data_IF_968741445694
#
_entry.id   IF_968741445694
#
_cell.length_a   1.000
_cell.length_b   1.000
_cell.length_c   1.000
_cell.angle_alpha   90.00
_cell.angle_beta   90.00
_cell.angle_gamma   90.00
#
_symmetry.space_group_name_H-M   'P 1'
#
loop_
_entity.id
_entity.type
_entity.pdbx_description
1 polymer ?
#
# COMPACT_ATOMS: atom_id res chain seq x y z
N UNK A 1 -6.45 2.41 -2.52
CA UNK A 1 -5.39 2.43 -2.03
C UNK A 1 -5.29 4.10 -1.87
N UNK A 2 -5.99 4.63 -1.95
CA UNK A 2 -6.19 6.49 -1.94
C UNK A 2 -6.74 7.30 -0.26
N UNK A 3 -8.05 6.33 -0.09
CA UNK A 3 -8.87 7.11 0.73
C UNK A 3 -9.47 5.86 1.93
N UNK A 4 -9.08 4.75 1.50
CA UNK A 4 -9.84 3.29 2.63
C UNK A 4 -9.41 3.04 3.58
N UNK A 5 -8.21 3.14 3.48
CA UNK A 5 -7.63 2.08 4.16
C UNK A 5 -6.26 3.45 5.02
N UNK A 6 -5.76 4.04 6.19
CA UNK A 6 -4.72 4.35 6.74
C UNK A 6 -3.42 3.86 6.56
N UNK A 7 -2.03 4.04 6.81
CA UNK A 7 -0.93 3.90 7.28
C UNK A 7 -0.92 2.51 8.24
N UNK A 8 -1.70 2.77 9.46
CA UNK A 8 -1.78 1.81 10.63
C UNK A 8 -2.13 0.58 9.82
N UNK A 9 -3.22 0.59 9.78
CA UNK A 9 -3.97 -0.62 8.74
C UNK A 9 -2.87 -0.93 7.67
N UNK A 10 -2.11 -0.71 7.00
CA UNK A 10 -1.28 -1.08 5.74
C UNK A 10 -0.32 -1.96 6.39
N UNK A 11 0.36 -1.05 7.23
CA UNK A 11 1.34 -1.83 8.41
C UNK A 11 0.76 -2.92 8.75
N UNK A 12 -0.23 -3.16 9.63
CA UNK A 12 -0.49 -4.66 10.14
C UNK A 12 -0.52 -5.71 8.64
N UNK A 13 -1.11 -5.28 7.41
CA UNK A 13 -1.36 -6.16 6.39
C UNK A 13 -0.17 -6.66 5.79
N UNK A 14 0.75 -5.53 5.83
CA UNK A 14 2.50 -5.81 5.65
C UNK A 14 2.99 -6.77 6.27
N UNK A 15 3.01 -6.28 7.73
CA UNK A 15 3.26 -7.45 8.68
C UNK A 15 2.80 -9.10 9.05
N UNK A 16 1.32 -9.42 8.55
CA UNK A 16 0.94 -10.42 8.28
C UNK A 16 1.05 -11.04 6.99
N UNK A 17 1.74 -10.33 6.15
CA UNK A 17 2.33 -10.84 4.76
C UNK A 17 3.71 -11.39 4.88
N UNK A 18 4.73 -11.05 5.62
CA UNK A 18 6.17 -10.64 6.14
C UNK A 18 5.89 -12.78 6.85
N UNK A 19 4.81 -12.73 7.85
CA UNK A 19 4.96 -13.57 8.87
C UNK A 19 5.02 -14.93 7.78
N UNK A 20 4.39 -14.87 6.57
CA UNK A 20 4.28 -16.17 5.61
C UNK A 20 5.35 -16.10 4.85
N UNK A 21 5.62 -14.91 4.15
CA UNK A 21 7.12 -15.04 3.25
C UNK A 21 7.35 -13.05 3.32
N UNK A 22 8.76 -12.73 3.63
CA UNK A 22 9.19 -11.54 4.05
C UNK A 22 10.00 -11.34 2.76
N UNK A 23 10.23 -11.94 1.61
CA UNK A 23 10.67 -11.68 0.38
C UNK A 23 9.28 -11.17 -0.70
N UNK A 24 7.95 -11.35 0.23
CA UNK A 24 6.68 -11.34 -1.20
C UNK A 24 6.53 -9.87 -1.50
N UNK A 25 6.73 -10.04 -3.33
CA UNK A 25 5.59 -9.01 -4.08
C UNK A 25 4.71 -8.32 -3.25
N UNK A 26 4.25 -7.39 -3.36
CA UNK A 26 2.89 -6.28 -3.31
C UNK A 26 3.26 -5.49 -4.48
N UNK A 27 1.75 -5.56 -5.39
CA UNK A 27 1.68 -5.35 -6.87
C UNK A 27 -0.06 -3.81 -6.45
N UNK A 28 0.40 -2.87 -6.85
CA UNK A 28 -0.43 -1.87 -7.03
C UNK A 28 -1.52 -2.00 -7.73
N UNK A 29 -2.75 -1.97 -7.79
CA UNK A 29 -3.62 -2.37 -8.72
C UNK A 29 -4.28 -0.28 -8.67
N UNK A 30 -4.72 0.23 -9.34
CA UNK A 30 -5.21 1.91 -9.28
C UNK A 30 -6.45 1.49 -10.55
N UNK A 31 -7.74 1.93 -9.63
CA UNK A 31 -8.87 1.83 -10.92
C UNK A 31 -9.83 2.81 -10.21
N UNK A 32 -9.61 4.03 -9.61
CA UNK A 32 -10.33 4.86 -8.86
C UNK A 32 -10.46 6.43 -9.99
N UNK A 33 -11.35 6.67 -10.54
CA UNK A 33 -11.61 7.52 -11.97
C UNK A 33 -11.48 8.96 -11.25
N UNK A 34 -11.37 9.26 -9.52
CA UNK A 34 -11.15 10.55 -9.34
C UNK A 34 -9.39 11.01 -9.56
N UNK A 35 -8.41 10.27 -9.76
CA UNK A 35 -7.05 10.38 -10.05
C UNK A 35 -6.78 9.76 -11.42
N UNK A 36 -5.81 11.08 -11.70
CA UNK A 36 -5.54 10.00 -13.25
C UNK A 36 -4.68 8.50 -12.50
N UNK A 37 -4.10 8.40 -13.48
CA UNK A 37 -3.42 7.03 -13.11
C UNK A 37 -2.08 6.94 -12.60
N UNK A 38 -1.08 7.92 -12.93
CA UNK A 38 0.21 8.27 -12.12
C UNK A 38 -0.38 9.04 -11.03
N UNK A 39 -1.28 9.71 -10.34
CA UNK A 39 -1.40 10.25 -9.21
C UNK A 39 -1.92 9.09 -7.96
N UNK A 40 -2.89 8.51 -8.78
CA UNK A 40 -3.26 7.42 -7.96
C UNK A 40 -2.38 6.51 -7.41
N UNK A 41 -1.98 5.82 -8.39
CA UNK A 41 0.00 5.10 -8.28
C UNK A 41 0.95 5.87 -7.28
N UNK A 42 0.96 6.75 -7.53
CA UNK A 42 1.67 7.86 -6.30
C UNK A 42 1.51 7.43 -5.27
N UNK A 43 0.10 8.11 -5.02
CA UNK A 43 -0.38 7.93 -3.61
C UNK A 43 -0.21 6.58 -2.95
N UNK A 44 -1.07 5.74 -3.55
CA UNK A 44 -0.90 4.34 -3.08
C UNK A 44 0.48 4.06 -2.73
N UNK A 45 1.83 4.30 -3.57
CA UNK A 45 2.90 4.16 -3.33
C UNK A 45 3.72 4.45 -2.30
N UNK A 46 3.12 6.14 -2.12
CA UNK A 46 3.30 6.28 -0.71
C UNK A 46 3.06 5.72 0.59
N UNK A 47 1.53 5.24 0.29
CA UNK A 47 1.20 4.67 1.98
C UNK A 47 1.63 3.67 2.17
N UNK A 48 2.41 2.69 1.06
CA UNK A 48 2.54 1.68 1.32
C UNK A 48 4.39 1.67 1.34
N UNK A 49 4.73 2.74 1.23
CA UNK A 49 6.22 2.65 1.63
C UNK A 49 5.92 3.59 3.17
N UNK A 50 5.35 4.42 3.19
CA UNK A 50 5.47 5.13 4.64
C UNK A 50 5.20 3.58 5.41
N UNK A 51 4.26 2.87 5.54
CA UNK A 51 3.56 1.68 5.92
C UNK A 51 4.83 0.64 6.33
N UNK A 52 5.26 0.36 5.22
CA UNK A 52 6.66 -0.76 5.53
C UNK A 52 7.62 -0.41 6.28
N UNK A 53 7.82 0.99 6.55
CA UNK A 53 8.83 1.84 7.19
C UNK A 53 8.52 1.98 8.44
N UNK A 54 7.29 1.39 9.19
CA UNK A 54 6.45 1.39 10.56
C UNK A 54 6.29 -0.15 10.99
N UNK A 55 6.63 -1.27 10.07
CA UNK A 55 7.20 -3.06 9.96
C UNK A 55 8.29 -2.89 10.88
#
# INVERSE_FOLDING_TARGET
MGLGNDVPFWTEFLRALAEIDPDMAVNIEHEDAAYSQTEGLALAAKNLHSAASAV
#
